data_IF_277350411344
#
_entry.id   IF_277350411344
#
_cell.length_a   1.000
_cell.length_b   1.000
_cell.length_c   1.000
_cell.angle_alpha   90.00
_cell.angle_beta   90.00
_cell.angle_gamma   90.00
#
_symmetry.space_group_name_H-M   'P 1'
#
loop_
_entity.id
_entity.type
_entity.pdbx_description
1 polymer ?
#
# COMPACT_ATOMS: atom_id res chain seq x y z
N UNK A 1 -19.92 23.23 -36.73
CA UNK A 1 -21.20 22.56 -37.54
C UNK A 1 -22.49 22.53 -36.71
N UNK A 2 -22.96 23.63 -37.25
CA UNK A 2 -24.63 23.73 -36.56
C UNK A 2 -25.69 23.06 -37.25
N UNK A 3 -25.65 21.72 -36.10
CA UNK A 3 -26.92 20.90 -36.86
C UNK A 3 -28.53 21.51 -36.18
N UNK A 4 -28.99 22.65 -37.25
CA UNK A 4 -30.50 22.70 -37.26
C UNK A 4 -31.57 21.90 -37.99
N UNK A 5 -31.97 20.68 -36.84
CA UNK A 5 -33.19 19.63 -37.30
C UNK A 5 -34.53 20.90 -37.96
N UNK A 6 -35.14 20.80 -39.44
CA UNK A 6 -36.25 21.27 -40.09
C UNK A 6 -36.93 21.22 -39.32
N UNK A 7 -37.74 22.28 -39.91
CA UNK A 7 -38.84 22.60 -39.34
C UNK A 7 -40.54 22.36 -39.06
N UNK A 8 -41.30 22.44 -38.18
CA UNK A 8 -42.69 21.98 -38.27
C UNK A 8 -43.42 23.74 -38.42
N UNK A 9 -44.40 24.38 -39.92
CA UNK A 9 -44.19 25.57 -39.72
C UNK A 9 -45.59 26.44 -39.09
N UNK A 10 -45.99 25.84 -37.87
CA UNK A 10 -47.02 26.62 -37.27
C UNK A 10 -46.67 26.23 -35.87
N UNK A 11 -45.91 27.27 -35.46
CA UNK A 11 -45.90 27.90 -34.02
C UNK A 11 -44.78 28.96 -34.11
N UNK A 12 -45.70 29.77 -33.38
CA UNK A 12 -45.39 31.42 -33.42
C UNK A 12 -44.87 31.83 -32.00
N UNK A 13 -44.25 30.94 -31.27
CA UNK A 13 -43.02 31.14 -30.42
C UNK A 13 -41.55 31.40 -31.07
N UNK A 14 -41.11 32.52 -30.51
CA UNK A 14 -39.64 33.03 -30.61
C UNK A 14 -39.08 31.82 -29.86
N UNK A 15 -38.00 30.79 -30.77
CA UNK A 15 -37.08 30.11 -30.13
C UNK A 15 -35.70 30.77 -30.14
N UNK A 16 -35.38 31.14 -29.46
CA UNK A 16 -34.20 31.81 -28.88
C UNK A 16 -33.18 30.32 -28.66
N UNK A 17 -32.36 30.44 -29.86
CA UNK A 17 -31.26 29.00 -30.15
C UNK A 17 -30.49 29.62 -29.19
N UNK A 18 -30.28 29.27 -28.15
CA UNK A 18 -29.11 29.00 -26.92
C UNK A 18 -28.03 28.92 -27.54
N UNK A 19 -27.04 29.56 -27.21
CA UNK A 19 -25.81 29.49 -28.10
C UNK A 19 -24.85 28.59 -26.88
N UNK A 20 -24.70 27.61 -27.00
CA UNK A 20 -23.42 26.81 -25.96
C UNK A 20 -23.11 27.33 -24.68
N UNK A 21 -22.67 28.56 -24.95
CA UNK A 21 -22.36 29.44 -23.76
C UNK A 21 -23.45 29.97 -22.84
N UNK A 22 -24.45 30.20 -23.65
CA UNK A 22 -25.66 30.76 -22.44
C UNK A 22 -26.14 29.32 -21.97
N UNK A 23 -26.28 28.34 -22.56
CA UNK A 23 -26.61 26.88 -21.52
C UNK A 23 -25.42 26.77 -20.36
N UNK A 24 -24.13 27.37 -20.44
CA UNK A 24 -23.27 26.97 -19.78
C UNK A 24 -23.50 27.71 -18.33
N UNK A 25 -24.33 29.23 -18.62
CA UNK A 25 -24.30 30.63 -17.65
C UNK A 25 -26.07 29.80 -16.19
N UNK A 26 -26.61 28.87 -17.55
CA UNK A 26 -28.04 28.28 -16.28
C UNK A 26 -27.98 27.30 -15.76
N UNK A 27 -26.33 26.45 -15.52
CA UNK A 27 -25.94 25.35 -14.76
C UNK A 27 -25.62 26.04 -13.47
N UNK A 28 -26.55 25.28 -12.45
CA UNK A 28 -26.29 25.22 -11.02
C UNK A 28 -24.96 25.61 -10.75
N UNK A 29 -24.28 26.51 -10.27
CA UNK A 29 -23.05 27.00 -10.28
C UNK A 29 -23.08 25.80 -8.96
N UNK A 30 -21.76 24.99 -9.02
CA UNK A 30 -21.73 24.38 -8.04
C UNK A 30 -22.14 22.61 -8.03
N UNK A 31 -22.66 22.79 -9.14
CA UNK A 31 -23.32 20.80 -9.26
C UNK A 31 -21.67 20.38 -10.10
N UNK A 32 -21.65 19.19 -9.32
CA UNK A 32 -20.25 18.10 -9.73
C UNK A 32 -20.86 17.73 -11.31
N UNK A 33 -20.03 18.19 -12.33
CA UNK A 33 -20.43 17.55 -13.94
C UNK A 33 -19.25 16.16 -13.56
N UNK A 34 -18.54 15.66 -13.12
CA UNK A 34 -18.11 14.53 -13.26
C UNK A 34 -16.88 14.34 -12.29
N UNK A 35 -16.80 13.15 -11.85
CA UNK A 35 -16.08 12.90 -10.95
C UNK A 35 -15.75 11.61 -10.80
N UNK A 36 -14.10 11.62 -11.00
CA UNK A 36 -13.73 9.74 -11.47
C UNK A 36 -12.45 9.69 -10.11
N UNK A 37 -11.79 8.47 -10.35
CA UNK A 37 -10.93 8.31 -9.31
C UNK A 37 -10.24 7.23 -9.77
N UNK A 38 -9.08 7.91 -10.30
CA UNK A 38 -7.97 6.66 -11.27
C UNK A 38 -7.32 6.24 -9.48
N UNK A 39 -6.98 4.90 -9.83
CA UNK A 39 -5.86 4.21 -9.07
C UNK A 39 -4.93 3.96 -9.99
N UNK A 40 -3.48 3.90 -9.76
CA UNK A 40 -2.68 4.31 -10.78
C UNK A 40 -2.08 2.92 -11.03
N UNK A 41 -2.93 1.74 -10.65
CA UNK A 41 -2.80 -0.06 -10.57
C UNK A 41 -4.08 -0.71 -11.29
N UNK A 42 -3.54 -1.38 -12.16
CA UNK A 42 -4.48 -2.03 -13.23
C UNK A 42 -5.06 -3.06 -12.46
N UNK A 43 -4.24 -3.91 -11.69
CA UNK A 43 -4.53 -4.89 -10.72
C UNK A 43 -5.37 -4.44 -9.46
N UNK A 44 -6.07 -5.33 -9.21
CA UNK A 44 -6.82 -4.66 -7.92
C UNK A 44 -6.20 -5.23 -6.78
N UNK A 45 -6.59 -4.47 -5.76
CA UNK A 45 -5.08 -4.13 -4.23
C UNK A 45 -5.27 -5.33 -3.76
N UNK A 46 -6.25 -6.20 -3.72
CA UNK A 46 -6.30 -7.68 -3.07
C UNK A 46 -5.71 -8.76 -3.80
N UNK A 47 -5.90 -8.90 -4.83
CA UNK A 47 -5.36 -9.84 -5.77
C UNK A 47 -3.51 -10.00 -5.57
N UNK A 48 -2.96 -7.96 -5.46
CA UNK A 48 -1.75 -8.23 -5.47
C UNK A 48 -1.23 -8.47 -4.31
N UNK A 49 -2.30 -8.09 -3.09
CA UNK A 49 -1.40 -8.78 -1.63
C UNK A 49 -1.70 -10.10 -1.36
N UNK A 50 -2.41 -11.08 -1.89
CA UNK A 50 -2.47 -12.43 -2.24
C UNK A 50 -1.36 -12.85 -2.58
N UNK A 51 -0.85 -12.67 -4.30
CA UNK A 51 0.23 -12.95 -4.53
C UNK A 51 1.26 -12.97 -4.14
N UNK A 52 1.21 -11.80 -3.58
CA UNK A 52 2.82 -11.10 -3.07
C UNK A 52 2.81 -12.38 -1.63
N UNK A 53 1.85 -12.37 -1.03
CA UNK A 53 1.77 -13.28 0.24
C UNK A 53 2.32 -14.73 0.10
N UNK A 54 2.00 -15.27 -1.40
CA UNK A 54 2.12 -16.68 -1.86
C UNK A 54 3.33 -16.61 -2.11
N UNK A 55 3.87 -15.31 -2.80
CA UNK A 55 5.31 -15.92 -2.83
C UNK A 55 6.57 -15.73 -1.70
N UNK A 56 5.84 -14.81 -0.67
CA UNK A 56 6.80 -15.13 0.59
C UNK A 56 6.34 -16.03 1.49
N UNK A 57 5.06 -16.40 1.29
CA UNK A 57 4.89 -17.96 2.35
C UNK A 57 5.96 -19.02 1.35
N UNK A 58 6.00 -19.31 0.10
CA UNK A 58 7.25 -19.58 -0.78
C UNK A 58 8.56 -19.85 -0.25
N UNK A 59 8.81 -18.10 -0.55
CA UNK A 59 10.26 -17.88 0.25
C UNK A 59 10.70 -18.62 1.39
N UNK A 60 9.52 -18.61 2.26
CA UNK A 60 9.78 -18.43 3.62
C UNK A 60 10.31 -19.86 4.18
N UNK A 61 9.28 -21.22 2.88
CA UNK A 61 9.48 -22.45 3.13
C UNK A 61 10.51 -22.70 2.55
N UNK A 62 11.09 -22.16 1.23
CA UNK A 62 12.16 -22.41 0.58
C UNK A 62 13.14 -22.31 1.69
N UNK A 63 13.02 -21.16 2.14
CA UNK A 63 14.66 -20.57 2.71
C UNK A 63 14.89 -21.89 4.38
N UNK A 64 13.45 -21.87 4.47
CA UNK A 64 13.40 -22.91 5.93
C UNK A 64 14.36 -24.29 5.31
N UNK A 65 13.76 -24.99 4.21
CA UNK A 65 14.33 -26.64 3.58
C UNK A 65 15.19 -26.20 3.27
N UNK A 66 16.08 -24.88 2.80
CA UNK A 66 18.07 -24.88 2.46
C UNK A 66 18.22 -24.96 3.66
N UNK A 67 17.64 -24.10 4.85
CA UNK A 67 19.03 -24.17 6.08
C UNK A 67 19.05 -25.36 6.71
N UNK A 68 18.23 -26.21 6.60
CA UNK A 68 17.73 -27.75 7.10
C UNK A 68 18.86 -28.29 6.54
N UNK A 69 18.68 -28.59 5.29
CA UNK A 69 19.41 -29.65 4.01
C UNK A 69 20.71 -28.83 4.32
N UNK A 70 21.47 -27.63 4.40
CA UNK A 70 22.78 -27.02 4.72
C UNK A 70 22.97 -27.16 5.79
N UNK A 71 22.85 -27.74 6.99
CA UNK A 71 22.68 -27.38 8.49
C UNK A 71 24.49 -28.14 8.72
N UNK A 72 25.28 -29.18 7.79
CA UNK A 72 26.61 -29.64 7.81
C UNK A 72 27.51 -28.50 7.37
N UNK A 73 26.82 -27.74 6.18
CA UNK A 73 27.61 -27.13 5.53
C UNK A 73 27.97 -25.55 6.15
N UNK A 74 26.90 -25.06 7.16
CA UNK A 74 26.37 -24.07 7.58
C UNK A 74 27.20 -23.91 8.98
N UNK A 75 27.49 -24.88 9.37
CA UNK A 75 28.11 -25.57 10.90
C UNK A 75 29.49 -25.66 10.81
N UNK A 76 29.85 -26.45 9.72
CA UNK A 76 31.61 -25.62 9.51
C UNK A 76 31.72 -24.43 9.26
N UNK A 77 31.10 -23.65 8.49
CA UNK A 77 31.64 -22.15 7.96
C UNK A 77 30.85 -21.17 8.48
N UNK A 78 31.32 -20.35 9.65
CA UNK A 78 30.33 -19.18 10.35
C UNK A 78 30.29 -17.98 8.94
N UNK A 79 31.13 -17.72 8.30
CA UNK A 79 31.05 -16.91 6.80
C UNK A 79 29.94 -16.69 6.38
N UNK A 80 29.58 -17.98 5.98
CA UNK A 80 28.48 -18.69 4.72
C UNK A 80 27.48 -19.01 5.85
N UNK A 81 27.16 -19.15 6.67
CA UNK A 81 25.95 -18.92 7.57
C UNK A 81 25.53 -17.42 7.79
N UNK A 82 26.91 -16.45 8.04
CA UNK A 82 26.62 -14.78 7.98
C UNK A 82 25.51 -14.36 6.64
N UNK A 83 26.51 -14.67 5.83
CA UNK A 83 26.65 -14.33 4.45
C UNK A 83 24.76 -15.05 3.97
N UNK A 84 24.37 -16.11 4.16
CA UNK A 84 23.11 -16.75 3.69
C UNK A 84 22.37 -16.14 4.25
N UNK A 85 22.26 -15.84 5.63
CA UNK A 85 21.44 -14.83 6.23
C UNK A 85 21.04 -13.84 6.39
N UNK A 86 22.36 -12.80 5.96
CA UNK A 86 22.09 -11.73 5.47
C UNK A 86 21.15 -11.40 3.91
N UNK A 87 21.80 -12.31 3.27
CA UNK A 87 20.83 -12.47 2.36
C UNK A 87 19.64 -12.44 1.73
N UNK A 88 19.23 -13.70 2.88
CA UNK A 88 17.77 -13.76 2.71
C UNK A 88 17.12 -12.70 3.80
N UNK A 89 17.70 -12.38 4.81
CA UNK A 89 17.21 -10.99 5.82
C UNK A 89 16.88 -9.76 4.25
N UNK A 90 17.64 -9.51 3.25
CA UNK A 90 17.59 -8.44 2.35
C UNK A 90 16.54 -8.84 1.73
N UNK A 91 16.38 -10.71 0.94
CA UNK A 91 15.34 -10.68 0.04
C UNK A 91 14.37 -10.43 0.90
N UNK A 92 14.13 -10.77 1.96
CA UNK A 92 12.88 -11.16 2.41
C UNK A 92 12.21 -9.23 2.93
N UNK A 93 13.33 -8.63 3.35
CA UNK A 93 12.82 -7.06 3.80
C UNK A 93 12.35 -6.31 2.26
N UNK A 94 12.90 -7.16 1.09
CA UNK A 94 12.30 -6.52 -0.18
C UNK A 94 10.88 -7.04 -0.94
N UNK A 95 10.43 -7.94 -0.25
CA UNK A 95 9.26 -8.22 -0.32
C UNK A 95 7.92 -7.57 0.30
N UNK A 96 8.54 -7.37 1.71
CA UNK A 96 8.05 -6.69 3.24
C UNK A 96 7.93 -5.12 2.11
N UNK A 97 8.65 -4.39 1.73
CA UNK A 97 8.52 -3.12 1.55
C UNK A 97 7.58 -3.49 -0.12
N UNK A 98 7.58 -4.50 -0.89
CA UNK A 98 6.28 -4.35 -2.03
C UNK A 98 5.61 -4.22 -1.31
N UNK A 99 4.85 -5.45 -0.01
CA UNK A 99 3.58 -4.99 0.38
C UNK A 99 2.99 -4.12 0.61
N UNK A 100 3.88 -3.05 1.57
CA UNK A 100 4.10 -2.27 2.41
C UNK A 100 4.02 -0.82 1.35
N UNK A 101 4.03 -0.97 -0.28
CA UNK A 101 3.97 0.08 -1.03
C UNK A 101 2.77 0.89 -1.17
N UNK A 102 2.97 2.61 -0.34
CA UNK A 102 2.35 2.97 -0.61
C UNK A 102 1.57 3.59 -1.72
N UNK A 103 -0.16 3.19 -2.04
CA UNK A 103 -0.74 3.50 -2.98
C UNK A 103 -1.20 5.19 -3.17
N UNK A 104 -0.90 5.80 -4.09
CA UNK A 104 -1.71 7.53 -4.44
C UNK A 104 -2.73 6.79 -5.03
N UNK A 105 -3.80 7.49 -4.52
CA UNK A 105 -5.53 7.74 -5.29
C UNK A 105 -5.53 8.95 -5.39
N UNK A 106 -5.74 9.06 -6.73
CA UNK A 106 -6.12 10.73 -7.20
C UNK A 106 -7.51 10.30 -7.48
N UNK A 107 -8.03 11.27 -7.03
CA UNK A 107 -9.67 11.90 -6.96
C UNK A 107 -9.73 13.26 -7.60
N UNK A 108 -10.57 13.37 -9.19
CA UNK A 108 -10.69 14.11 -10.17
C UNK A 108 -12.15 14.53 -9.61
N UNK A 109 -12.10 15.68 -9.42
CA UNK A 109 -13.71 16.30 -9.26
C UNK A 109 -13.83 17.46 -9.91
N UNK A 110 -14.42 17.90 -10.92
CA UNK A 110 -14.76 18.70 -11.76
C UNK A 110 -15.85 19.37 -12.07
N UNK A 111 -15.96 20.76 -11.17
CA UNK A 111 -17.02 21.53 -11.20
C UNK A 111 -17.11 22.08 -12.21
N UNK A 112 -18.12 23.20 -12.58
CA UNK A 112 -18.45 24.00 -13.71
C UNK A 112 -17.84 24.80 -13.43
N UNK A 113 -16.89 25.52 -12.41
CA UNK A 113 -16.20 26.91 -12.74
C UNK A 113 -14.49 26.31 -12.09
N UNK A 114 -14.49 24.94 -11.48
CA UNK A 114 -13.11 25.19 -10.54
C UNK A 114 -12.69 23.26 -11.07
N UNK A 115 -11.71 22.54 -11.24
CA UNK A 115 -10.85 21.05 -11.02
C UNK A 115 -10.17 21.22 -9.58
N UNK A 116 -11.12 20.56 -8.33
CA UNK A 116 -9.90 20.21 -7.67
C UNK A 116 -9.79 19.02 -8.16
N UNK A 117 -8.24 18.80 -7.70
CA UNK A 117 -7.77 17.26 -7.36
C UNK A 117 -6.97 17.07 -6.08
N UNK A 118 -7.75 16.25 -5.50
CA UNK A 118 -6.96 15.55 -3.94
C UNK A 118 -6.28 14.20 -4.57
N UNK A 119 -5.02 14.49 -3.90
CA UNK A 119 -3.70 13.89 -3.60
C UNK A 119 -4.03 13.09 -2.05
N UNK A 120 -4.65 11.50 -2.01
CA UNK A 120 -4.30 11.01 -0.99
C UNK A 120 -2.99 9.77 -1.09
N UNK A 121 -2.47 9.80 0.05
CA UNK A 121 -1.28 8.83 -0.33
C UNK A 121 -1.69 7.56 1.30
N UNK A 122 -2.37 6.67 0.69
CA UNK A 122 -3.25 5.44 1.28
C UNK A 122 -1.88 4.35 1.48
N UNK A 123 -2.04 4.11 3.07
CA UNK A 123 -1.39 2.99 3.45
C UNK A 123 -2.40 2.14 2.72
N UNK A 124 -2.46 0.54 3.18
CA UNK A 124 -3.41 -0.44 2.85
C UNK A 124 -3.89 -0.64 4.51
N UNK A 125 -4.94 -0.66 4.38
CA UNK A 125 -5.68 -1.19 5.67
C UNK A 125 -5.39 -2.28 6.83
N UNK A 126 -4.60 -3.00 6.22
CA UNK A 126 -4.06 -4.61 6.68
C UNK A 126 -2.44 -3.76 6.99
N UNK A 127 -2.24 -3.04 6.87
CA UNK A 127 -0.42 -2.45 6.93
C UNK A 127 -0.08 -1.81 9.04
N UNK A 128 -1.25 -1.77 9.88
CA UNK A 128 -0.84 -1.28 10.71
C UNK A 128 -1.26 -2.61 11.36
N UNK A 129 -2.37 -3.32 11.16
CA UNK A 129 -2.00 -4.81 11.41
C UNK A 129 -1.11 -5.78 11.80
N UNK A 130 -0.31 -5.26 10.41
CA UNK A 130 0.72 -6.18 9.77
C UNK A 130 2.23 -5.65 10.87
N UNK A 131 2.46 -4.53 10.96
CA UNK A 131 3.57 -4.02 11.64
C UNK A 131 2.73 -4.37 13.59
N UNK A 132 2.22 -4.47 13.66
CA UNK A 132 1.77 -4.85 15.20
C UNK A 132 2.06 -6.41 15.43
N UNK A 133 1.99 -6.81 14.78
CA UNK A 133 2.21 -8.46 14.47
C UNK A 133 3.40 -8.72 14.15
N UNK A 134 4.11 -8.13 13.42
CA UNK A 134 5.68 -8.01 13.35
C UNK A 134 6.47 -7.93 14.71
N UNK A 135 5.95 -6.56 15.44
CA UNK A 135 6.42 -6.36 16.19
C UNK A 135 6.36 -7.28 17.67
N UNK A 136 4.86 -7.42 17.62
CA UNK A 136 4.79 -8.94 18.77
C UNK A 136 5.83 -9.81 18.22
N UNK A 137 5.88 -10.45 17.47
CA UNK A 137 6.41 -11.66 16.73
C UNK A 137 8.60 -11.54 17.02
N UNK A 138 8.87 -10.28 17.24
CA UNK A 138 9.83 -9.69 17.33
C UNK A 138 10.23 -9.83 19.21
N UNK A 139 9.01 -9.69 19.98
CA UNK A 139 9.44 -9.20 20.76
C UNK A 139 9.46 -10.66 21.80
N UNK A 140 8.43 -11.48 20.97
CA UNK A 140 8.31 -12.76 21.33
C UNK A 140 9.40 -13.74 21.17
N UNK A 141 9.93 -13.24 19.91
CA UNK A 141 12.18 -14.15 19.17
C UNK A 141 12.55 -13.67 20.77
N UNK A 142 12.76 -12.58 20.80
CA UNK A 142 13.90 -12.08 21.97
C UNK A 142 13.38 -13.01 23.66
N UNK A 143 12.52 -12.75 23.74
CA UNK A 143 11.88 -13.08 25.18
C UNK A 143 13.00 -14.59 25.39
N UNK A 144 11.66 -15.19 24.16
CA UNK A 144 12.30 -16.80 23.71
C UNK A 144 13.60 -17.01 23.94
N UNK A 145 14.80 -16.31 23.18
CA UNK A 145 16.21 -16.26 22.94
C UNK A 145 16.60 -15.77 24.84
N UNK A 146 16.22 -15.08 25.17
CA UNK A 146 16.43 -15.01 27.05
C UNK A 146 16.02 -16.22 27.85
N UNK A 147 14.99 -16.58 27.61
CA UNK A 147 14.83 -17.90 28.37
C UNK A 147 15.49 -18.57 27.88
N UNK A 148 15.96 -19.32 26.93
CA UNK A 148 17.00 -20.15 26.19
C UNK A 148 18.31 -19.86 26.86
N UNK A 149 18.97 -18.72 26.77
CA UNK A 149 20.53 -18.54 27.58
C UNK A 149 20.31 -18.03 28.80
N UNK A 150 19.66 -17.90 29.88
CA UNK A 150 19.49 -17.68 31.02
C UNK A 150 19.37 -16.31 31.24
N UNK A 151 19.94 -15.40 30.19
CA UNK A 151 20.64 -13.77 30.84
C UNK A 151 19.83 -13.07 29.26
N UNK A 152 18.76 -12.35 30.18
CA UNK A 152 18.90 -10.59 29.28
C UNK A 152 19.63 -10.10 28.78
N UNK A 153 20.93 -9.75 29.79
CA UNK A 153 22.05 -9.14 29.35
C UNK A 153 22.90 -9.29 28.52
N UNK A 154 23.12 -10.54 27.92
CA UNK A 154 23.48 -10.98 26.31
C UNK A 154 22.77 -9.98 25.07
N UNK A 155 21.63 -9.75 25.72
CA UNK A 155 20.96 -8.86 24.54
C UNK A 155 20.20 -6.51 24.97
N UNK A 156 21.92 -6.47 25.32
CA UNK A 156 21.94 -5.37 25.37
C UNK A 156 22.21 -4.70 24.57
N UNK A 157 21.85 -3.86 23.57
CA UNK A 157 22.28 -3.47 22.45
C UNK A 157 21.28 -3.76 20.98
N UNK A 158 21.15 -5.04 20.40
CA UNK A 158 20.55 -5.22 19.26
C UNK A 158 19.01 -5.32 19.59
N UNK A 159 18.58 -6.18 20.74
CA UNK A 159 17.25 -5.89 21.50
C UNK A 159 16.34 -4.39 22.10
N UNK A 160 17.50 -3.77 22.60
CA UNK A 160 17.12 -2.20 22.68
C UNK A 160 16.54 -1.81 21.86
N UNK A 161 17.18 -1.52 20.71
CA UNK A 161 16.81 -1.11 19.52
C UNK A 161 15.65 -1.22 18.79
N UNK A 162 15.56 -2.61 18.93
CA UNK A 162 14.80 -3.89 18.32
C UNK A 162 13.32 -3.50 19.11
N UNK A 163 13.53 -3.24 20.25
CA UNK A 163 12.24 -2.66 21.51
C UNK A 163 11.43 -1.97 20.97
N UNK A 164 12.69 -0.55 20.82
CA UNK A 164 12.15 0.81 20.82
C UNK A 164 11.72 0.72 19.25
N UNK A 165 12.00 0.06 18.20
CA UNK A 165 11.48 0.05 17.30
C UNK A 165 10.43 -0.81 17.00
N UNK A 166 9.78 -1.63 17.55
CA UNK A 166 8.40 -2.41 17.94
C UNK A 166 7.21 -1.59 18.44
N UNK A 167 8.07 -0.88 19.77
CA UNK A 167 6.88 -0.10 20.24
C UNK A 167 6.49 1.16 19.54
N UNK A 168 7.41 1.85 18.57
CA UNK A 168 7.03 2.54 17.43
C UNK A 168 6.40 1.75 16.05
N UNK A 169 6.30 0.97 16.50
CA UNK A 169 5.60 0.16 15.16
C UNK A 169 4.32 -0.19 16.00
N UNK A 170 4.14 -1.05 17.09
CA UNK A 170 3.01 -0.95 17.82
C UNK A 170 2.14 0.29 17.95
N UNK A 171 2.70 1.22 18.05
CA UNK A 171 1.48 3.01 18.31
C UNK A 171 1.44 3.66 16.37
N UNK A 172 2.05 2.65 15.79
CA UNK A 172 1.61 3.29 14.53
C UNK A 172 0.21 3.43 13.75
N UNK A 173 -0.11 4.32 13.62
CA UNK A 173 -1.46 4.37 12.99
C UNK A 173 -1.48 4.96 11.33
N UNK A 174 -1.95 4.47 10.95
CA UNK A 174 -2.41 4.60 9.10
C UNK A 174 -2.52 6.17 9.18
N UNK A 175 -1.60 7.39 8.32
CA UNK A 175 -2.20 8.35 8.08
C UNK A 175 -3.29 8.73 7.09
N UNK A 176 -4.39 9.66 7.54
CA UNK A 176 -5.49 9.20 6.81
C UNK A 176 -5.77 10.27 5.59
#
# INVERSE_FOLDING_TARGET
MKQCRHADPRSSRGYTCMNQQEKALYLPKNKDVLNWKIKTLARSPREMMITQSIFIAVYVIGSTLYMWGGWIMFSDSLYSLVGTILAFAGILAYFICLLIRQKTIYNYTIKTNCAHLEYYLHYPDFASSFFKGIAIAVILMFVFMAALTGSLLFLIGPAAIACVAAVKLLNWENPI
#
